data_IF_241441402571
#
_entry.id   IF_241441402571
#
_cell.length_a   1.000
_cell.length_b   1.000
_cell.length_c   1.000
_cell.angle_alpha   90.00
_cell.angle_beta   90.00
_cell.angle_gamma   90.00
#
_symmetry.space_group_name_H-M   'P 1'
#
loop_
_entity.id
_entity.type
_entity.pdbx_description
1 polymer ?
#
# COMPACT_ATOMS: atom_id res chain seq x y z
N UNK A 1 -7.21 -8.86 -1.22
CA UNK A 1 -6.79 -8.39 0.48
C UNK A 1 -7.23 -7.60 0.76
N UNK A 2 -7.53 -6.58 0.33
CA UNK A 2 -7.62 -5.03 0.57
C UNK A 2 -8.70 -4.88 1.10
N UNK A 3 -10.09 -5.79 0.39
CA UNK A 3 -11.93 -5.95 0.57
C UNK A 3 -11.83 -6.87 1.77
N UNK A 4 -11.13 -8.01 1.99
CA UNK A 4 -11.17 -8.73 3.04
C UNK A 4 -10.64 -7.81 4.43
N UNK A 5 -9.58 -6.89 4.42
CA UNK A 5 -8.84 -5.48 5.45
C UNK A 5 -9.93 -4.88 5.95
N UNK A 6 -10.64 -4.27 5.32
CA UNK A 6 -11.81 -2.96 4.93
C UNK A 6 -13.20 -4.16 5.73
N UNK A 7 -13.09 -5.38 5.69
CA UNK A 7 -14.39 -5.91 6.01
C UNK A 7 -14.19 -6.46 7.49
N UNK A 8 -13.28 -5.99 7.94
CA UNK A 8 -12.60 -6.84 9.28
C UNK A 8 -12.54 -5.67 10.21
N UNK A 9 -12.25 -4.46 9.91
CA UNK A 9 -11.44 -3.16 9.64
C UNK A 9 -12.89 -2.07 10.60
N UNK A 10 -12.35 -1.73 12.16
CA UNK A 10 -13.73 -1.05 12.35
C UNK A 10 -13.86 0.77 12.48
N UNK A 11 -12.34 0.59 11.83
CA UNK A 11 -12.15 2.43 11.85
C UNK A 11 -12.59 2.76 10.86
N UNK A 12 -13.49 3.95 10.46
CA UNK A 12 -13.95 4.84 9.45
C UNK A 12 -13.24 5.65 8.40
N UNK A 13 -12.57 5.92 8.84
CA UNK A 13 -11.64 6.90 8.22
C UNK A 13 -10.06 5.60 7.42
N UNK A 14 -10.21 4.65 7.95
CA UNK A 14 -8.90 3.90 7.26
C UNK A 14 -9.68 3.00 6.34
N UNK A 15 -11.17 2.74 6.51
CA UNK A 15 -12.40 1.90 5.57
C UNK A 15 -12.24 2.93 4.42
N UNK A 16 -12.63 4.33 4.43
CA UNK A 16 -12.91 5.12 3.36
C UNK A 16 -11.13 5.06 2.56
N UNK A 17 -10.66 5.16 3.50
CA UNK A 17 -9.13 5.00 2.57
C UNK A 17 -8.51 4.28 1.40
N UNK A 18 -8.46 2.55 2.20
CA UNK A 18 -8.79 1.42 1.81
C UNK A 18 -10.10 1.18 0.32
N UNK A 19 -11.24 2.22 0.06
CA UNK A 19 -12.04 1.95 -0.52
C UNK A 19 -11.73 3.06 -1.87
N UNK A 20 -10.64 3.61 -1.52
CA UNK A 20 -10.03 4.75 -2.77
C UNK A 20 -9.00 3.91 -3.32
N UNK A 21 -8.11 3.45 -2.19
CA UNK A 21 -6.98 2.76 -2.42
C UNK A 21 -7.72 1.08 -3.45
N UNK A 22 -8.63 0.72 -3.39
CA UNK A 22 -9.25 -0.16 -4.25
C UNK A 22 -9.63 0.21 -6.01
N UNK A 23 -10.01 1.13 -5.78
CA UNK A 23 -10.78 2.08 -6.98
C UNK A 23 -8.87 2.52 -7.54
N UNK A 24 -8.17 2.80 -7.15
CA UNK A 24 -6.75 3.17 -7.68
C UNK A 24 -6.40 1.65 -7.96
N UNK A 25 -6.22 0.78 -7.31
CA UNK A 25 -5.80 -0.79 -8.25
C UNK A 25 -6.44 -1.73 -9.08
N UNK A 26 -7.18 -0.90 -9.18
CA UNK A 26 -8.23 -1.52 -10.27
C UNK A 26 -7.94 -0.23 -11.60
N UNK A 27 -7.57 0.74 -11.64
CA UNK A 27 -6.93 1.79 -12.48
C UNK A 27 -5.41 1.41 -13.05
N UNK A 28 -4.36 1.02 -11.57
CA UNK A 28 -3.41 0.26 -11.71
C UNK A 28 -3.48 -0.87 -13.34
N UNK A 29 -4.42 -1.67 -12.45
CA UNK A 29 -4.54 -3.27 -13.42
C UNK A 29 -4.68 -2.57 -14.84
N UNK A 30 -6.15 -2.25 -15.13
CA UNK A 30 -6.13 -1.26 -16.46
C UNK A 30 -5.11 -0.65 -17.35
N UNK A 31 -3.85 -0.16 -16.85
CA UNK A 31 -2.30 0.51 -16.94
C UNK A 31 -2.34 -1.06 -17.60
N UNK A 32 -1.40 -1.59 -16.52
CA UNK A 32 -0.88 -2.43 -16.76
C UNK A 32 -1.53 -3.74 -17.77
N UNK A 33 -2.49 -3.60 -17.89
CA UNK A 33 -3.03 -4.82 -19.04
C UNK A 33 -3.10 -3.42 -20.60
N UNK A 34 -2.92 -2.76 -20.71
CA UNK A 34 -2.93 -2.06 -21.35
C UNK A 34 -1.52 -1.99 -22.39
N UNK A 35 -1.67 -2.67 -23.61
CA UNK A 35 -0.10 -3.27 -24.43
C UNK A 35 0.11 -1.86 -24.98
N UNK A 36 1.31 -1.26 -25.33
CA UNK A 36 2.08 -0.34 -26.03
C UNK A 36 1.28 0.96 -25.58
N UNK A 37 0.83 1.43 -24.03
CA UNK A 37 0.04 2.28 -23.61
C UNK A 37 1.03 3.80 -24.28
N UNK A 38 2.41 4.11 -24.77
CA UNK A 38 2.82 5.25 -24.94
C UNK A 38 2.55 5.41 -26.64
N UNK A 39 2.68 4.32 -27.33
CA UNK A 39 2.27 4.40 -28.70
C UNK A 39 0.42 4.84 -28.96
N UNK A 40 0.12 4.17 -27.81
CA UNK A 40 -1.98 4.77 -28.18
C UNK A 40 -1.67 6.18 -27.56
N UNK A 41 -0.53 6.73 -26.55
CA UNK A 41 -1.07 8.40 -26.25
C UNK A 41 -0.51 9.39 -27.62
N UNK A 42 0.46 8.38 -28.13
CA UNK A 42 0.75 9.49 -29.74
C UNK A 42 -0.03 9.66 -29.96
N UNK A 43 -0.90 8.41 -30.30
CA UNK A 43 -1.81 8.05 -31.94
C UNK A 43 -3.28 9.17 -30.96
N UNK A 44 -3.43 9.61 -29.75
CA UNK A 44 -4.66 9.80 -29.41
C UNK A 44 -5.51 8.93 -29.34
N UNK A 45 -5.35 7.68 -28.90
CA UNK A 45 -6.10 6.90 -28.75
C UNK A 45 -6.72 6.44 -27.00
N UNK A 46 -7.90 6.09 -26.86
CA UNK A 46 -8.20 6.18 -25.46
C UNK A 46 -7.35 5.47 -24.43
N UNK A 47 -6.65 5.23 -23.40
CA UNK A 47 -5.88 4.47 -22.80
C UNK A 47 -6.93 4.45 -20.98
N UNK A 48 -7.89 4.94 -20.76
CA UNK A 48 -8.57 4.42 -19.67
C UNK A 48 -7.87 5.40 -18.35
N UNK A 49 -8.60 5.48 -16.90
CA UNK A 49 -8.16 6.15 -15.75
C UNK A 49 -6.75 5.48 -15.67
N UNK A 50 -5.78 6.22 -15.17
CA UNK A 50 -4.36 5.91 -14.62
C UNK A 50 -4.52 6.90 -13.38
N UNK A 51 -3.55 6.37 -12.28
CA UNK A 51 -3.35 7.13 -11.18
C UNK A 51 -2.21 7.84 -11.25
N UNK A 52 -2.04 8.89 -10.82
CA UNK A 52 -1.31 10.66 -10.95
C UNK A 52 -0.53 10.93 -10.08
N UNK A 53 0.32 11.58 -9.79
CA UNK A 53 0.98 12.05 -9.12
C UNK A 53 0.17 12.67 -7.84
N UNK A 54 -1.38 13.32 -7.52
CA UNK A 54 -2.06 13.85 -6.82
C UNK A 54 -2.46 12.27 -6.24
N UNK A 55 -2.29 11.21 -6.77
CA UNK A 55 -3.11 9.83 -5.88
C UNK A 55 -1.44 9.64 -4.96
N UNK A 56 -0.46 9.72 -5.53
CA UNK A 56 0.54 9.35 -4.58
C UNK A 56 0.82 10.92 -3.60
N UNK A 57 0.50 11.57 -3.44
CA UNK A 57 0.43 12.65 -2.53
C UNK A 57 -0.56 12.71 -1.57
N UNK A 58 -1.76 11.90 -2.33
CA UNK A 58 -2.33 11.64 -1.41
C UNK A 58 -2.31 10.56 -0.24
N UNK A 59 -1.96 9.53 -0.35
CA UNK A 59 -1.05 8.24 -0.03
C UNK A 59 -0.10 8.70 1.41
N UNK A 60 0.63 9.88 0.74
CA UNK A 60 1.75 10.44 1.44
C UNK A 60 1.09 11.37 2.68
N UNK A 61 0.15 12.05 2.43
CA UNK A 61 -0.70 12.95 3.29
C UNK A 61 -1.47 12.08 4.57
N UNK A 62 -1.67 10.57 3.31
CA UNK A 62 -2.07 9.53 4.74
C UNK A 62 -0.98 9.16 6.12
N UNK A 63 -0.06 9.01 5.15
CA UNK A 63 1.11 8.16 6.13
C UNK A 63 1.03 9.36 7.20
N UNK A 64 1.70 10.45 6.77
CA UNK A 64 2.01 11.76 7.83
C UNK A 64 0.81 11.90 9.04
N UNK A 65 -0.35 12.09 8.33
CA UNK A 65 -1.41 11.99 8.50
C UNK A 65 -1.23 10.72 9.97
N UNK A 66 -1.28 9.64 10.01
CA UNK A 66 -0.62 8.52 10.93
C UNK A 66 0.20 8.42 11.66
N UNK A 67 1.71 9.00 11.14
CA UNK A 67 2.17 9.09 11.91
C UNK A 67 2.53 9.87 13.25
N UNK A 68 2.01 10.73 12.58
CA UNK A 68 1.80 12.33 13.75
C UNK A 68 0.76 11.75 15.15
N UNK A 69 0.41 10.35 14.75
CA UNK A 69 -0.77 10.03 15.79
C UNK A 69 0.51 8.33 16.27
N UNK A 70 1.36 8.05 15.97
CA UNK A 70 2.37 6.73 16.05
C UNK A 70 3.46 6.99 16.78
N UNK A 71 3.94 6.94 18.04
CA UNK A 71 5.15 6.55 18.60
C UNK A 71 5.93 6.28 17.67
N UNK A 72 7.06 6.69 17.39
CA UNK A 72 8.58 6.41 16.39
C UNK A 72 8.72 5.00 16.97
N UNK A 73 9.14 4.02 15.94
CA UNK A 73 9.62 3.24 16.17
C UNK A 73 10.81 2.79 15.81
N UNK A 74 11.66 2.20 17.38
CA UNK A 74 12.59 2.31 18.00
C UNK A 74 13.09 0.74 17.32
N UNK A 75 12.46 -0.34 17.29
CA UNK A 75 13.28 -1.82 16.38
C UNK A 75 12.07 -1.77 15.51
N UNK A 76 12.39 -2.93 14.88
CA UNK A 76 11.48 -3.62 13.85
C UNK A 76 10.68 -4.21 14.92
N UNK A 77 9.61 -4.46 13.88
CA UNK A 77 8.12 -5.56 14.85
C UNK A 77 8.18 -6.38 13.87
N UNK A 78 7.12 -7.44 14.42
CA UNK A 78 7.11 -8.67 13.97
C UNK A 78 5.23 -8.10 13.24
N UNK A 79 5.24 -8.34 11.89
CA UNK A 79 3.42 -8.82 11.72
C UNK A 79 2.84 -9.34 12.15
N UNK A 80 1.71 -8.55 12.73
CA UNK A 80 0.61 -9.31 13.53
C UNK A 80 0.29 -8.34 14.55
N UNK A 81 -0.89 -8.61 15.59
CA UNK A 81 -1.42 -7.92 16.93
C UNK A 81 -3.04 -8.16 16.74
N UNK A 82 -4.31 -7.19 16.40
CA UNK A 82 -5.40 -6.79 16.01
C UNK A 82 -5.39 -7.50 14.58
N UNK A 83 -6.23 -8.27 14.61
CA UNK A 83 -6.62 -9.28 13.45
C UNK A 83 -6.60 -8.29 12.09
N UNK A 84 -7.07 -7.30 12.26
CA UNK A 84 -6.97 -6.63 11.38
C UNK A 84 -5.60 -5.58 10.89
N UNK A 85 -4.90 -5.36 11.98
CA UNK A 85 -4.10 -5.27 11.56
C UNK A 85 -2.46 -5.96 11.11
N UNK A 86 -2.96 -7.69 11.28
CA UNK A 86 -2.17 -8.55 10.67
C UNK A 86 -2.74 -8.66 9.38
N UNK A 87 -3.71 -8.14 8.90
CA UNK A 87 -4.55 -8.40 7.70
C UNK A 87 -4.21 -7.20 6.59
N UNK A 88 -3.24 -6.00 7.32
CA UNK A 88 -3.02 -4.62 6.93
C UNK A 88 -1.14 -5.28 6.32
N UNK A 89 -0.67 -5.93 7.33
CA UNK A 89 0.28 -6.44 7.20
C UNK A 89 0.76 -7.44 5.87
N UNK A 90 -0.46 -8.57 5.81
CA UNK A 90 -0.70 -9.39 5.02
C UNK A 90 -0.66 -8.61 3.56
N UNK A 91 -1.47 -7.96 3.29
CA UNK A 91 -1.66 -6.77 1.97
C UNK A 91 -0.63 -6.12 1.60
N UNK A 92 -0.16 -5.46 2.83
CA UNK A 92 1.42 -4.70 2.90
C UNK A 92 2.35 -6.30 1.75
N UNK A 93 2.57 -7.69 2.19
CA UNK A 93 3.48 -8.14 1.71
C UNK A 93 3.08 -8.50 0.63
N UNK A 94 1.61 -8.59 -0.15
CA UNK A 94 0.70 -8.99 -1.46
C UNK A 94 1.26 -7.58 -2.25
N UNK A 95 1.37 -6.35 -1.53
CA UNK A 95 1.52 -4.96 -2.56
C UNK A 95 3.06 -5.49 -3.01
N UNK A 96 4.01 -5.31 -1.97
CA UNK A 96 5.72 -5.42 -2.08
C UNK A 96 5.90 -6.32 -3.09
N UNK A 97 5.26 -7.69 -3.02
CA UNK A 97 5.37 -8.64 -4.26
C UNK A 97 5.11 -8.25 -5.55
N UNK A 98 3.35 -7.28 -5.92
CA UNK A 98 3.23 -7.05 -7.01
C UNK A 98 4.72 -5.61 -7.56
N UNK A 99 4.83 -4.65 -6.10
CA UNK A 99 6.23 -4.39 -6.49
C UNK A 99 6.73 -4.52 -7.51
N UNK A 100 7.53 -5.49 -6.98
CA UNK A 100 8.90 -6.53 -7.56
C UNK A 100 8.25 -6.65 -8.88
N UNK A 101 7.01 -7.00 -9.11
CA UNK A 101 6.70 -7.79 -10.77
C UNK A 101 6.34 -6.49 -11.31
N UNK A 102 6.08 -5.33 -10.80
CA UNK A 102 6.06 -4.20 -12.05
C UNK A 102 7.79 -3.80 -12.03
N UNK A 103 8.42 -3.58 -11.23
CA UNK A 103 9.78 -3.30 -11.37
C UNK A 103 10.54 -4.34 -12.56
N UNK A 104 9.92 -5.67 -12.43
CA UNK A 104 10.49 -6.52 -13.51
C UNK A 104 9.96 -6.18 -14.40
N UNK A 105 8.60 -6.06 -14.85
CA UNK A 105 7.88 -5.80 -16.14
C UNK A 105 8.55 -4.37 -16.48
N UNK A 106 9.68 -3.19 -16.12
CA UNK A 106 9.94 -2.27 -16.86
C UNK A 106 11.30 -2.12 -17.18
N UNK A 107 11.66 -3.60 -17.23
CA UNK A 107 12.72 -3.62 -18.02
C UNK A 107 13.01 -3.95 -20.02
N UNK A 108 11.03 -4.45 -19.99
CA UNK A 108 10.80 -4.90 -21.04
C UNK A 108 9.25 -3.93 -21.78
N UNK A 109 8.49 -3.52 -20.85
CA UNK A 109 7.49 -2.55 -20.91
C UNK A 109 7.56 -1.00 -20.54
N UNK A 110 7.05 0.14 -20.82
CA UNK A 110 7.10 1.14 -20.55
C UNK A 110 5.70 0.93 -19.44
N UNK A 111 6.10 1.42 -18.14
CA UNK A 111 5.55 1.61 -16.76
C UNK A 111 5.50 2.88 -16.26
N UNK A 112 4.62 3.42 -15.72
CA UNK A 112 4.22 5.12 -15.76
C UNK A 112 5.16 5.44 -14.35
N UNK A 113 5.69 6.61 -14.04
CA UNK A 113 6.66 6.94 -13.00
C UNK A 113 5.55 6.88 -11.74
N UNK A 114 4.12 7.67 -12.06
CA UNK A 114 3.44 7.52 -10.93
C UNK A 114 2.79 6.10 -10.65
N UNK A 115 2.62 5.05 -11.41
CA UNK A 115 2.12 4.29 -10.78
C UNK A 115 2.98 3.13 -9.79
N UNK A 116 4.25 3.32 -10.75
CA UNK A 116 5.89 2.68 -9.72
C UNK A 116 5.76 3.24 -7.87
N UNK A 117 5.64 4.78 -8.38
CA UNK A 117 5.46 5.61 -6.94
C UNK A 117 4.28 5.01 -6.36
N UNK A 118 3.21 5.60 -6.80
CA UNK A 118 2.13 4.56 -5.79
C UNK A 118 2.02 2.88 -5.26
N UNK A 119 2.95 2.41 -6.02
CA UNK A 119 2.62 0.97 -5.41
C UNK A 119 3.82 1.04 -4.27
N UNK A 120 4.74 1.65 -4.33
CA UNK A 120 5.86 2.20 -3.62
C UNK A 120 5.15 2.56 -1.79
N UNK A 121 4.27 3.79 -2.43
CA UNK A 121 3.70 4.56 -0.98
C UNK A 121 2.91 3.56 -0.80
N UNK A 122 2.00 2.84 -1.63
CA UNK A 122 1.13 1.94 -0.85
C UNK A 122 1.48 1.25 0.34
N UNK A 123 2.97 0.68 0.15
CA UNK A 123 3.51 -0.33 1.07
C UNK A 123 3.49 0.05 2.47
N UNK A 124 3.97 1.57 2.25
CA UNK A 124 4.04 2.42 3.83
C UNK A 124 3.34 2.37 3.90
N UNK A 125 2.04 3.17 3.38
CA UNK A 125 0.74 3.26 4.45
C UNK A 125 0.24 2.15 4.62
N UNK A 126 0.21 1.07 4.17
CA UNK A 126 -0.29 -0.38 4.54
C UNK A 126 0.27 -0.52 5.79
N UNK A 127 1.92 -0.72 6.29
CA UNK A 127 2.30 -0.59 7.36
C UNK A 127 2.22 0.39 8.01
N UNK A 128 1.88 1.40 8.14
CA UNK A 128 1.62 2.79 8.88
C UNK A 128 0.06 2.27 9.57
N UNK A 129 -1.04 1.79 8.84
CA UNK A 129 -2.11 1.88 8.91
C UNK A 129 -2.73 0.47 10.46
N UNK A 130 -1.40 -0.47 9.28
CA UNK A 130 -1.47 -1.95 10.72
C UNK A 130 -1.11 -1.51 12.21
N UNK A 131 -0.15 -0.39 12.40
CA UNK A 131 0.37 0.10 13.43
C UNK A 131 -0.69 0.98 13.82
N UNK A 132 -1.48 1.79 13.40
CA UNK A 132 -2.42 2.51 13.91
C UNK A 132 -3.38 1.66 14.29
N UNK A 133 -3.66 0.35 13.71
CA UNK A 133 -5.35 -0.39 14.30
C UNK A 133 -4.37 -0.51 15.51
N UNK A 134 -2.97 -1.32 15.40
CA UNK A 134 -3.10 -2.12 16.80
C UNK A 134 -2.73 -0.82 18.40
N UNK A 135 -2.37 0.52 17.91
CA UNK A 135 -2.54 1.32 18.79
C UNK A 135 -3.77 1.85 19.02
N UNK A 136 -4.92 1.99 18.00
CA UNK A 136 -5.57 2.43 18.42
C UNK A 136 -6.60 1.16 19.40
N UNK A 137 -5.99 0.10 19.30
CA UNK A 137 -6.64 -1.21 19.69
C UNK A 137 -6.20 -1.52 21.21
N UNK A 138 -4.89 -0.34 21.26
CA UNK A 138 -3.73 -1.01 22.84
C UNK A 138 -3.10 -2.43 22.60
N UNK A 139 -3.23 -2.73 21.72
CA UNK A 139 -2.75 -4.02 21.56
C UNK A 139 -1.27 -3.63 21.17
N UNK A 140 -0.14 -4.38 21.29
CA UNK A 140 1.31 -4.13 21.74
C UNK A 140 2.03 -4.74 20.71
N UNK A 141 2.93 -4.23 19.83
CA UNK A 141 3.39 -4.44 18.97
C UNK A 141 4.63 -5.16 18.97
N UNK A 142 4.86 -6.70 18.85
CA UNK A 142 5.74 -7.70 19.15
C UNK A 142 7.03 -7.22 18.41
N UNK A 143 8.36 -6.97 19.02
CA UNK A 143 9.29 -6.38 18.86
C UNK A 143 10.10 -7.33 17.95
N UNK A 144 10.93 -7.41 16.90
CA UNK A 144 11.73 -8.36 16.73
C UNK A 144 12.90 -8.41 17.34
N UNK A 145 13.35 -9.09 18.14
CA UNK A 145 14.71 -9.37 19.46
C UNK A 145 16.05 -9.47 18.93
N UNK A 146 15.97 -10.46 17.53
CA UNK A 146 17.05 -10.86 16.56
C UNK A 146 17.06 -12.65 17.32
N UNK A 147 18.36 -13.21 16.50
CA UNK A 147 18.44 -14.04 16.88
C UNK A 147 19.03 -14.71 18.67
N UNK A 148 20.08 -13.84 18.89
CA UNK A 148 21.00 -13.73 20.04
C UNK A 148 19.80 -13.39 21.62
N UNK A 149 19.06 -12.91 20.86
CA UNK A 149 17.66 -12.59 22.64
C UNK A 149 16.86 -13.59 22.57
N UNK A 150 17.03 -14.52 21.77
CA UNK A 150 16.01 -15.82 22.21
C UNK A 150 16.78 -16.61 22.83
N UNK A 151 16.70 -16.14 23.75
CA UNK A 151 17.31 -17.67 25.02
C UNK A 151 16.39 -19.17 25.25
#
# INVERSE_FOLDING_TARGET
VIGVTSSVLAHNDLRSWLTVIQSNLFDIGGELATPAIDQRIERGQPIGPRVSDDDVSTLESWIDTLDDELAPLQRFILPGGHPAAAQLHHARTVCRRAERRVVTLTQIEAVSGPLLRYINRLSDLLFAMARAVNSRAGVDEPEWLGRDARG
#
